data_IF_059255343111
#
_entry.id   IF_059255343111
#
_cell.length_a   1.000
_cell.length_b   1.000
_cell.length_c   1.000
_cell.angle_alpha   90.00
_cell.angle_beta   90.00
_cell.angle_gamma   90.00
#
_symmetry.space_group_name_H-M   'P 1'
#
loop_
_entity.id
_entity.type
_entity.pdbx_description
1 polymer ?
#
# COMPACT_ATOMS: atom_id res chain seq x y z
N UNK A 1 -3.72 16.42 -9.98
CA UNK A 1 -3.79 15.54 -9.47
C UNK A 1 -3.92 14.24 -9.92
N UNK A 2 -3.11 13.17 -9.68
CA UNK A 2 -3.25 11.36 -10.25
C UNK A 2 -4.78 11.65 -9.60
N UNK A 3 -5.33 10.18 -10.71
CA UNK A 3 -6.17 9.54 -10.12
C UNK A 3 -6.08 8.29 -9.03
N UNK A 4 -7.07 8.53 -8.06
CA UNK A 4 -7.17 7.62 -6.88
C UNK A 4 -6.51 5.88 -7.13
N UNK A 5 -7.03 5.73 -8.54
CA UNK A 5 -7.04 4.32 -8.62
C UNK A 5 -5.29 4.41 -8.90
N UNK A 6 -4.95 5.31 -9.92
CA UNK A 6 -3.47 5.03 -10.25
C UNK A 6 -3.17 5.06 -9.00
N UNK A 7 -3.04 5.98 -8.27
CA UNK A 7 -2.29 5.72 -6.71
C UNK A 7 -2.22 4.26 -5.92
N UNK A 8 -3.30 3.88 -6.06
CA UNK A 8 -3.44 2.86 -5.12
C UNK A 8 -2.57 1.21 -6.33
N UNK A 9 -2.85 1.40 -7.55
CA UNK A 9 -2.17 0.23 -7.93
C UNK A 9 -0.64 0.87 -8.44
N UNK A 10 0.13 2.03 -8.10
CA UNK A 10 1.40 1.85 -7.58
C UNK A 10 1.67 1.62 -6.19
N UNK A 11 1.15 2.03 -5.28
CA UNK A 11 1.37 1.46 -4.18
C UNK A 11 1.40 -0.09 -3.99
N UNK A 12 0.28 -0.43 -4.50
CA UNK A 12 0.26 -2.17 -4.28
C UNK A 12 1.43 -3.27 -5.67
N UNK A 13 1.76 -2.14 -6.62
CA UNK A 13 2.91 -2.54 -7.27
C UNK A 13 4.27 -2.57 -6.66
N UNK A 14 4.69 -1.37 -5.95
CA UNK A 14 5.69 -0.88 -5.44
C UNK A 14 5.86 -2.09 -4.11
N UNK A 15 4.74 -2.24 -3.03
CA UNK A 15 4.79 -3.18 -2.24
C UNK A 15 4.95 -4.63 -2.24
N UNK A 16 4.45 -5.56 -4.03
CA UNK A 16 4.96 -6.41 -4.14
C UNK A 16 6.40 -6.54 -4.93
N UNK A 17 7.12 -5.34 -5.21
CA UNK A 17 8.17 -5.46 -5.89
C UNK A 17 9.32 -5.22 -4.76
N UNK A 18 8.77 -5.01 -3.75
CA UNK A 18 10.01 -4.00 -2.87
C UNK A 18 9.58 -4.67 -1.11
N UNK A 19 9.79 -5.69 -1.09
CA UNK A 19 8.86 -6.87 -0.07
C UNK A 19 9.61 -6.43 1.35
N UNK A 20 10.97 -6.02 1.24
CA UNK A 20 11.84 -5.79 2.66
C UNK A 20 12.06 -4.14 2.86
N UNK A 21 11.46 -3.23 2.08
CA UNK A 21 11.94 -1.82 2.06
C UNK A 21 10.77 -1.47 3.44
N UNK A 22 11.51 -0.33 3.80
CA UNK A 22 10.93 0.42 5.28
C UNK A 22 9.42 1.32 4.53
N UNK A 23 9.47 1.47 3.15
CA UNK A 23 8.47 2.04 2.92
C UNK A 23 7.15 1.11 2.64
N UNK A 24 7.55 -0.79 2.74
CA UNK A 24 6.77 -1.58 2.30
C UNK A 24 6.13 -1.69 3.82
N UNK A 25 6.83 -1.29 4.94
CA UNK A 25 6.92 -2.00 6.24
C UNK A 25 5.79 -1.05 6.72
N UNK A 26 5.70 0.48 6.22
CA UNK A 26 5.36 1.55 6.92
C UNK A 26 3.71 1.61 6.19
N UNK A 27 4.11 1.46 4.63
CA UNK A 27 2.27 1.18 4.47
C UNK A 27 1.47 0.18 4.70
N UNK A 28 2.29 -1.06 4.53
CA UNK A 28 1.48 -2.07 5.29
C UNK A 28 0.64 -1.90 7.02
N UNK A 29 1.86 -1.52 7.76
CA UNK A 29 1.51 -0.64 9.15
C UNK A 29 0.43 0.13 8.88
N UNK A 30 -0.07 1.08 8.37
CA UNK A 30 -0.85 2.07 8.02
C UNK A 30 -2.17 1.82 7.79
N UNK A 31 -1.91 0.86 6.69
CA UNK A 31 -3.02 0.44 5.86
C UNK A 31 -3.99 -1.20 6.64
N UNK A 32 -2.84 -2.03 7.08
CA UNK A 32 -3.34 -2.87 7.47
C UNK A 32 -3.19 -3.48 8.92
N UNK A 33 -2.97 -2.51 9.88
CA UNK A 33 -2.55 -2.31 11.18
C UNK A 33 -1.06 -3.16 11.91
N UNK A 34 -0.41 -3.52 11.01
CA UNK A 34 0.47 -4.53 11.08
C UNK A 34 1.64 -4.92 9.37
N UNK A 35 2.39 -5.22 9.96
CA UNK A 35 3.63 -5.99 8.99
C UNK A 35 3.42 -7.22 8.77
N UNK A 36 2.65 -7.76 7.86
CA UNK A 36 2.66 -9.39 7.48
C UNK A 36 3.55 -10.47 6.88
N UNK A 37 3.76 -11.21 7.99
CA UNK A 37 4.86 -12.32 7.64
C UNK A 37 5.16 -12.87 6.46
N UNK A 38 4.34 -12.78 5.31
CA UNK A 38 4.31 -13.15 4.39
C UNK A 38 3.48 -12.31 3.34
N UNK A 39 4.45 -11.50 2.13
CA UNK A 39 4.43 -11.32 1.05
C UNK A 39 3.33 -11.60 0.08
N UNK A 40 2.49 -12.48 0.20
CA UNK A 40 1.84 -13.29 -1.21
C UNK A 40 0.51 -12.26 -1.58
N UNK A 41 0.63 -13.19 -2.48
CA UNK A 41 -0.93 -12.22 -3.70
C UNK A 41 -2.14 -12.15 -2.57
N UNK A 42 -2.65 -12.86 -1.33
CA UNK A 42 -3.29 -12.74 -0.49
C UNK A 42 -3.19 -11.50 0.32
N UNK A 43 -2.05 -11.16 1.39
CA UNK A 43 -1.24 -10.17 1.44
C UNK A 43 -1.66 -8.73 0.28
N UNK A 44 -1.35 -8.88 -0.64
CA UNK A 44 -1.69 -7.60 -1.32
C UNK A 44 -2.91 -7.44 -2.02
N UNK A 45 -3.79 -8.29 -2.04
CA UNK A 45 -5.58 -7.99 -2.26
C UNK A 45 -5.92 -7.73 -1.19
N UNK A 46 -5.75 -7.85 0.06
CA UNK A 46 -6.15 -7.09 1.40
C UNK A 46 -5.03 -5.38 1.33
N UNK A 47 -4.00 -5.36 1.23
CA UNK A 47 -3.64 -4.23 0.94
C UNK A 47 -4.55 -3.30 0.19
N UNK A 48 -4.58 -3.73 -1.05
CA UNK A 48 -5.28 -3.45 -2.37
C UNK A 48 -7.12 -3.14 -1.65
N UNK A 49 -7.45 -4.17 -1.14
CA UNK A 49 -8.93 -3.88 -0.40
C UNK A 49 -8.98 -2.20 0.94
N UNK A 50 -7.80 -2.66 1.42
CA UNK A 50 -7.32 -1.45 3.00
C UNK A 50 -7.49 -0.48 2.14
N UNK A 51 -6.80 -0.04 0.90
CA UNK A 51 -6.54 1.62 0.23
C UNK A 51 -8.02 1.53 -0.52
N UNK A 52 -8.15 0.94 -1.18
CA UNK A 52 -10.19 1.41 -1.55
C UNK A 52 -11.01 1.56 -0.63
N UNK A 53 -10.98 1.30 0.10
CA UNK A 53 -11.67 1.92 1.91
C UNK A 53 -10.95 2.93 2.70
N UNK A 54 -9.62 3.34 2.07
CA UNK A 54 -9.06 4.43 2.96
C UNK A 54 -9.56 5.68 2.51
N UNK A 55 -9.48 7.12 3.10
CA UNK A 55 -9.52 8.13 2.22
C UNK A 55 -9.08 8.48 1.57
N UNK A 56 -8.90 9.64 1.02
CA UNK A 56 -8.35 10.04 -0.19
C UNK A 56 -7.09 10.74 0.11
N UNK A 57 -6.79 11.68 1.25
CA UNK A 57 -5.38 11.87 2.29
C UNK A 57 -4.60 10.45 2.20
N UNK A 58 -5.02 9.65 2.62
CA UNK A 58 -4.11 8.77 3.67
C UNK A 58 -4.07 8.04 2.25
N UNK A 59 -4.16 7.74 1.15
CA UNK A 59 -3.81 7.06 -0.16
C UNK A 59 -2.74 8.38 -0.47
N UNK A 60 -2.97 9.32 -0.98
CA UNK A 60 -2.27 10.62 -1.02
C UNK A 60 -1.03 10.35 -0.30
N UNK A 61 -0.97 9.86 1.11
CA UNK A 61 -0.07 9.99 2.24
C UNK A 61 1.08 8.66 2.10
N UNK A 62 0.39 7.43 1.86
CA UNK A 62 1.03 6.26 0.99
C UNK A 62 1.78 6.30 -0.28
N UNK A 63 1.27 6.80 -0.85
CA UNK A 63 1.69 7.15 -2.12
C UNK A 63 2.75 8.08 -2.23
N UNK A 64 3.43 9.01 -1.23
CA UNK A 64 4.42 9.69 -1.02
C UNK A 64 5.15 8.86 -0.40
N UNK A 65 5.15 8.11 0.41
CA UNK A 65 5.83 6.76 1.11
C UNK A 65 6.09 5.97 -0.03
N UNK A 66 6.01 6.00 -0.98
CA UNK A 66 6.66 5.29 -2.31
C UNK A 66 7.61 5.29 -3.46
N UNK A 67 6.86 6.90 -3.41
CA UNK A 67 7.27 7.77 -4.81
C UNK A 67 9.22 8.27 -4.14
#
# INVERSE_FOLDING_TARGET
MMEQGKMIDQIVNFVGENRESQATVAVCRRILGHYPEEMDGRTLAKLRQGLEGAGQDEIESCYYIVM
#
